data_IF_746868283108
#
_entry.id   IF_746868283108
#
_cell.length_a   1.000
_cell.length_b   1.000
_cell.length_c   1.000
_cell.angle_alpha   90.00
_cell.angle_beta   90.00
_cell.angle_gamma   90.00
#
_symmetry.space_group_name_H-M   'P 1'
#
loop_
_entity.id
_entity.type
_entity.pdbx_description
1 polymer ?
#
# COMPACT_ATOMS: atom_id res chain seq x y z
N UNK A 1 26.61 26.06 34.02
CA UNK A 1 26.12 25.95 32.70
C UNK A 1 25.79 24.91 32.34
N UNK A 2 24.17 25.45 32.27
CA UNK A 2 23.05 24.42 32.01
C UNK A 2 22.68 24.02 30.85
N UNK A 3 23.30 22.93 30.28
CA UNK A 3 22.53 22.49 29.09
C UNK A 3 21.62 22.27 28.75
N UNK A 4 21.02 23.01 28.03
CA UNK A 4 19.11 22.67 27.25
C UNK A 4 19.89 21.67 26.23
N UNK A 5 18.76 20.63 27.01
CA UNK A 5 18.75 19.04 26.18
C UNK A 5 17.13 19.96 25.59
N UNK A 6 17.98 19.91 24.15
CA UNK A 6 16.73 20.37 22.98
C UNK A 6 15.93 19.02 22.54
N UNK A 7 15.06 18.69 23.56
CA UNK A 7 13.87 17.82 23.48
C UNK A 7 13.33 17.55 22.20
N UNK A 8 14.22 16.82 21.26
CA UNK A 8 13.23 16.28 20.07
C UNK A 8 11.58 16.15 19.89
N UNK A 9 10.87 17.66 19.60
CA UNK A 9 9.17 16.78 19.96
C UNK A 9 9.06 16.21 18.84
N UNK A 10 8.36 14.69 18.62
CA UNK A 10 8.06 13.64 17.52
C UNK A 10 7.03 14.68 17.20
N UNK A 11 7.78 14.73 15.78
CA UNK A 11 6.47 15.17 14.33
C UNK A 11 5.24 14.26 14.49
N UNK A 12 3.64 14.01 15.02
CA UNK A 12 2.68 13.66 14.61
C UNK A 12 2.73 13.86 13.50
N UNK A 13 2.33 13.34 12.37
CA UNK A 13 1.84 13.43 10.98
C UNK A 13 0.16 12.92 11.30
N UNK A 14 -0.30 14.04 10.79
CA UNK A 14 -1.69 13.85 10.55
C UNK A 14 -2.18 12.76 10.09
N UNK A 15 -3.07 12.09 10.43
CA UNK A 15 -3.78 11.06 10.23
C UNK A 15 -4.10 10.62 8.50
N UNK A 16 -4.86 11.69 8.31
CA UNK A 16 -5.19 12.14 6.70
C UNK A 16 -3.95 11.87 5.96
N UNK A 17 -2.75 12.73 5.84
CA UNK A 17 -1.41 12.49 5.37
C UNK A 17 -0.81 10.99 5.43
N UNK A 18 -1.37 9.77 6.54
CA UNK A 18 -0.53 8.79 6.76
C UNK A 18 -1.57 8.00 5.87
N UNK A 19 -3.11 8.38 5.71
CA UNK A 19 -4.24 7.60 4.54
C UNK A 19 -3.41 7.83 3.38
N UNK A 20 -3.67 9.45 3.07
CA UNK A 20 -3.23 9.29 1.23
C UNK A 20 -1.77 8.72 1.09
N UNK A 21 -0.69 8.57 2.13
CA UNK A 21 0.32 8.42 1.57
C UNK A 21 0.11 6.30 1.52
N UNK A 22 -0.64 5.89 2.55
CA UNK A 22 -0.72 4.36 2.41
C UNK A 22 -1.38 3.73 1.34
N UNK A 23 -2.45 4.55 1.27
CA UNK A 23 -3.47 4.29 0.24
C UNK A 23 -2.90 4.28 -1.31
N UNK A 24 -1.80 5.41 -1.38
CA UNK A 24 -1.06 5.16 -2.42
C UNK A 24 -0.02 4.31 -2.86
N UNK A 25 0.52 4.11 -1.30
CA UNK A 25 1.72 3.11 -1.87
C UNK A 25 0.48 1.88 -2.45
N UNK A 26 -0.29 1.59 -1.46
CA UNK A 26 -1.28 -0.03 -1.84
C UNK A 26 -1.52 0.33 -2.96
N UNK A 27 -2.19 1.34 -3.85
CA UNK A 27 -2.13 1.19 -5.26
C UNK A 27 -1.43 0.60 -6.15
N UNK A 28 0.40 2.00 -6.08
CA UNK A 28 0.96 1.53 -6.76
C UNK A 28 1.50 0.19 -6.88
N UNK A 29 1.94 -0.72 -5.06
CA UNK A 29 2.10 -2.11 -5.12
C UNK A 29 1.43 -3.19 -6.18
N UNK A 30 -0.20 -2.44 -6.15
CA UNK A 30 -1.14 -3.33 -6.65
C UNK A 30 -0.79 -3.47 -8.10
N UNK A 31 -0.52 -2.23 -8.47
CA UNK A 31 -0.11 -2.25 -10.14
C UNK A 31 0.85 -2.27 -10.49
N UNK A 32 2.31 -2.47 -9.80
CA UNK A 32 3.71 -3.03 -10.32
C UNK A 32 3.16 -4.40 -10.18
N UNK A 33 2.96 -5.29 -9.19
CA UNK A 33 2.84 -6.65 -8.77
C UNK A 33 2.35 -7.30 -10.25
N UNK A 34 0.73 -6.41 -10.62
CA UNK A 34 -0.13 -6.91 -11.96
C UNK A 34 0.86 -6.34 -12.81
N UNK A 35 1.22 -5.65 -12.99
CA UNK A 35 2.27 -5.72 -14.43
C UNK A 35 3.41 -6.34 -14.56
N UNK A 36 4.19 -6.92 -13.05
CA UNK A 36 5.32 -7.77 -13.15
C UNK A 36 4.77 -9.21 -13.44
N UNK A 37 3.23 -9.54 -13.30
CA UNK A 37 2.73 -11.05 -13.35
C UNK A 37 2.56 -10.65 -15.19
N UNK A 38 1.85 -9.49 -15.81
CA UNK A 38 1.48 -9.73 -17.15
C UNK A 38 2.67 -9.74 -17.70
N UNK A 39 4.18 -9.20 -17.39
CA UNK A 39 5.20 -9.03 -18.52
C UNK A 39 6.04 -10.57 -17.81
N UNK A 40 5.24 -11.58 -17.24
CA UNK A 40 6.07 -12.78 -16.76
C UNK A 40 5.33 -13.91 -17.63
N UNK A 41 4.82 -13.86 -18.08
CA UNK A 41 3.03 -14.70 -18.54
C UNK A 41 2.99 -14.40 -20.11
N UNK A 42 3.73 -14.94 -20.93
CA UNK A 42 3.26 -14.65 -22.69
C UNK A 42 2.03 -15.04 -22.52
N UNK A 43 1.13 -14.87 -23.87
CA UNK A 43 0.11 -14.82 -24.10
C UNK A 43 -1.26 -14.85 -23.44
N UNK A 44 -1.52 -13.82 -22.42
CA UNK A 44 -2.51 -13.64 -21.86
C UNK A 44 -4.36 -13.50 -22.39
N UNK A 45 -4.91 -14.45 -22.03
CA UNK A 45 -6.34 -14.34 -22.43
C UNK A 45 -6.63 -12.98 -21.34
N UNK A 46 -7.55 -12.54 -21.62
CA UNK A 46 -8.66 -11.11 -21.17
C UNK A 46 -9.13 -11.28 -19.42
N UNK A 47 -9.34 -12.52 -19.55
CA UNK A 47 -9.75 -12.82 -18.13
C UNK A 47 -8.14 -12.94 -16.87
N UNK A 48 -7.09 -13.52 -17.40
CA UNK A 48 -5.78 -13.90 -16.69
C UNK A 48 -4.80 -12.25 -16.77
N UNK A 49 -5.24 -11.22 -18.02
CA UNK A 49 -4.80 -10.21 -17.78
C UNK A 49 -5.72 -9.40 -16.47
N UNK A 50 -6.90 -9.15 -16.45
CA UNK A 50 -7.93 -8.94 -15.69
C UNK A 50 -7.90 -9.41 -14.15
N UNK A 51 -7.34 -10.64 -13.99
CA UNK A 51 -7.00 -11.30 -12.78
C UNK A 51 -5.16 -11.05 -11.94
N UNK A 52 -4.44 -10.68 -13.48
CA UNK A 52 -3.06 -9.85 -12.51
C UNK A 52 -3.18 -9.05 -11.79
N UNK A 53 -4.57 -8.36 -11.98
CA UNK A 53 -4.40 -6.81 -11.33
C UNK A 53 -5.23 -7.10 -9.81
N UNK A 54 -5.92 -7.94 -10.12
CA UNK A 54 -7.28 -7.80 -9.75
C UNK A 54 -6.85 -8.88 -8.30
N UNK A 55 -6.24 -10.01 -8.59
CA UNK A 55 -5.69 -10.80 -7.17
C UNK A 55 -5.15 -9.78 -6.19
N UNK A 56 -3.98 -8.78 -6.66
CA UNK A 56 -3.06 -8.18 -5.25
C UNK A 56 -3.80 -7.24 -4.84
N UNK A 57 -4.69 -6.63 -5.99
CA UNK A 57 -6.02 -5.61 -5.15
C UNK A 57 -6.73 -6.39 -4.34
N UNK A 58 -7.35 -7.65 -4.87
CA UNK A 58 -7.91 -8.02 -3.47
C UNK A 58 -7.98 -8.26 -2.26
N UNK A 59 -6.02 -8.70 -2.15
CA UNK A 59 -5.44 -8.86 -1.31
C UNK A 59 -4.91 -8.07 -0.19
N UNK A 60 -4.61 -6.79 -1.10
CA UNK A 60 -4.59 -5.10 -0.28
C UNK A 60 -6.09 -4.82 0.14
N UNK A 61 -7.05 -5.44 -0.20
CA UNK A 61 -8.60 -4.91 0.18
C UNK A 61 -8.28 -5.93 1.74
N UNK A 62 -8.33 -7.46 1.48
CA UNK A 62 -8.50 -8.23 2.56
C UNK A 62 -7.36 -7.82 3.64
N UNK A 63 -6.36 -7.51 3.26
CA UNK A 63 -5.15 -6.62 4.69
C UNK A 63 -5.87 -6.11 5.21
N UNK A 64 -6.33 -5.33 4.52
CA UNK A 64 -6.89 -3.72 5.01
C UNK A 64 -7.93 -3.77 5.66
N UNK A 65 -9.25 -4.40 5.09
CA UNK A 65 -10.22 -5.12 6.13
C UNK A 65 -9.74 -5.83 7.36
N UNK A 66 -8.99 -6.74 7.33
CA UNK A 66 -8.29 -7.74 8.45
C UNK A 66 -8.13 -6.82 9.69
N UNK A 67 -6.80 -4.93 9.59
CA UNK A 67 -6.66 -4.40 10.14
C UNK A 67 -7.73 -3.53 10.75
N UNK A 68 -8.99 -3.38 10.00
CA UNK A 68 -9.50 -2.25 10.15
C UNK A 68 -10.68 -3.07 10.81
N UNK A 69 -10.82 -4.48 11.38
CA UNK A 69 -11.71 -5.14 11.96
C UNK A 69 -10.93 -5.00 13.37
N UNK A 70 -9.50 -4.30 13.85
CA UNK A 70 -9.08 -4.19 14.82
C UNK A 70 -8.76 -3.12 15.29
N UNK A 71 -9.23 -2.22 14.61
CA UNK A 71 -9.06 -0.90 14.92
C UNK A 71 -10.43 -0.01 16.10
#
# INVERSE_FOLDING_TARGET
MSQVSKGRTPVRIPAEVANIVGTSIAILAVVATGSAIVAAVPDLSVWQFAGAYLAPGALAFAAYWWIAQKL
#
